data_IF_781641151234
#
_entry.id   IF_781641151234
#
_cell.length_a   1.000
_cell.length_b   1.000
_cell.length_c   1.000
_cell.angle_alpha   90.00
_cell.angle_beta   90.00
_cell.angle_gamma   90.00
#
_symmetry.space_group_name_H-M   'P 1'
#
loop_
_entity.id
_entity.type
_entity.pdbx_description
1 polymer ?
#
# COMPACT_ATOMS: atom_id res chain seq x y z
N UNK A 1 -8.49 49.72 -12.29
CA UNK A 1 -8.57 48.85 -11.52
C UNK A 1 -9.38 47.58 -11.24
N UNK A 2 -9.41 47.07 -12.12
CA UNK A 2 -10.86 45.85 -11.53
C UNK A 2 -10.55 45.38 -10.50
N UNK A 3 -11.00 45.48 -9.50
CA UNK A 3 -11.19 44.73 -7.97
C UNK A 3 -11.65 43.24 -7.53
N UNK A 4 -10.54 42.37 -8.46
CA UNK A 4 -10.96 41.00 -8.62
C UNK A 4 -10.77 40.76 -7.20
N UNK A 5 -12.56 40.63 -6.54
CA UNK A 5 -12.38 39.68 -4.97
C UNK A 5 -11.38 38.24 -5.20
N UNK A 6 -11.16 38.55 -4.11
CA UNK A 6 -9.91 36.97 -3.23
C UNK A 6 -10.83 35.58 -3.74
N UNK A 7 -11.71 35.54 -3.68
CA UNK A 7 -12.42 34.71 -3.60
C UNK A 7 -12.82 33.42 -5.46
N UNK A 8 -13.05 35.25 -6.32
CA UNK A 8 -12.91 34.18 -7.44
C UNK A 8 -11.58 34.24 -7.73
N UNK A 9 -10.40 35.12 -7.60
CA UNK A 9 -9.30 35.05 -8.23
C UNK A 9 -8.52 33.20 -7.39
N UNK A 10 -8.87 32.92 -6.68
CA UNK A 10 -8.47 31.41 -5.62
C UNK A 10 -9.18 30.44 -6.42
N UNK A 11 -10.42 30.52 -6.78
CA UNK A 11 -11.27 29.04 -7.45
C UNK A 11 -11.19 29.35 -8.99
N UNK A 12 -10.74 30.40 -9.79
CA UNK A 12 -9.77 30.61 -10.91
C UNK A 12 -8.66 29.51 -10.59
N UNK A 13 -8.09 30.03 -10.04
CA UNK A 13 -7.14 29.16 -9.98
C UNK A 13 -7.20 27.74 -8.94
N UNK A 14 -7.40 27.31 -8.64
CA UNK A 14 -8.16 25.70 -8.36
C UNK A 14 -8.73 25.39 -9.25
N UNK A 15 -9.46 25.66 -10.20
CA UNK A 15 -10.21 25.27 -11.31
C UNK A 15 -9.11 24.94 -12.20
N UNK A 16 -8.38 25.83 -12.97
CA UNK A 16 -7.20 25.44 -14.05
C UNK A 16 -6.46 24.53 -13.48
N UNK A 17 -5.94 24.32 -12.31
CA UNK A 17 -5.26 23.27 -11.54
C UNK A 17 -5.31 22.26 -11.84
N UNK A 18 -6.77 22.38 -10.68
CA UNK A 18 -7.79 21.14 -11.31
C UNK A 18 -7.93 20.28 -12.21
N UNK A 19 -8.26 20.92 -13.34
CA UNK A 19 -8.39 20.33 -14.82
C UNK A 19 -7.08 19.81 -15.37
N UNK A 20 -5.54 20.87 -14.94
CA UNK A 20 -4.31 20.22 -15.11
C UNK A 20 -4.17 19.16 -14.64
N UNK A 21 -4.34 19.13 -13.33
CA UNK A 21 -3.85 17.39 -12.68
C UNK A 21 -4.99 16.67 -12.80
N UNK A 22 -5.84 17.10 -13.19
CA UNK A 22 -7.08 15.85 -13.28
C UNK A 22 -6.70 15.23 -14.71
N UNK A 23 -6.23 15.94 -15.82
CA UNK A 23 -6.01 15.61 -17.28
C UNK A 23 -4.64 14.59 -16.76
N UNK A 24 -3.66 14.92 -15.99
CA UNK A 24 -2.49 14.24 -15.67
C UNK A 24 -2.41 12.90 -14.82
N UNK A 25 -3.64 12.52 -13.90
CA UNK A 25 -3.92 11.60 -13.10
C UNK A 25 -4.19 10.99 -14.27
N UNK A 26 -5.29 11.32 -15.20
CA UNK A 26 -5.50 10.59 -16.34
C UNK A 26 -4.43 9.75 -17.28
N UNK A 27 -3.53 10.63 -17.45
CA UNK A 27 -2.59 10.18 -18.29
C UNK A 27 -1.84 9.52 -18.03
N UNK A 28 -1.48 9.46 -16.55
CA UNK A 28 -0.82 8.34 -15.68
C UNK A 28 -1.46 7.17 -15.80
N UNK A 29 -3.15 7.11 -15.11
CA UNK A 29 -3.80 5.88 -14.62
C UNK A 29 -4.06 4.87 -16.09
N UNK A 30 -4.39 5.76 -17.56
CA UNK A 30 -4.93 4.75 -18.46
C UNK A 30 -3.73 4.06 -18.96
N UNK A 31 -2.37 4.36 -19.10
CA UNK A 31 -1.43 3.86 -19.76
C UNK A 31 -1.33 2.26 -18.65
N UNK A 32 -1.67 2.36 -16.95
CA UNK A 32 -1.21 1.67 -16.23
C UNK A 32 -2.62 0.55 -16.57
N UNK A 33 -3.45 1.33 -16.69
CA UNK A 33 -5.29 0.35 -16.57
C UNK A 33 -5.00 -1.01 -18.18
N UNK A 34 -4.48 0.00 -19.26
CA UNK A 34 -4.00 -0.95 -20.33
C UNK A 34 -3.11 -1.73 -20.25
N UNK A 35 -1.99 -1.75 -19.51
CA UNK A 35 -0.92 -3.03 -19.02
C UNK A 35 -1.39 -3.86 -18.01
N UNK A 36 -2.21 -3.41 -17.38
CA UNK A 36 -3.42 -4.28 -16.48
C UNK A 36 -4.36 -5.27 -17.25
N UNK A 37 -4.76 -4.73 -18.52
CA UNK A 37 -5.84 -5.25 -19.26
C UNK A 37 -4.99 -6.31 -20.55
N UNK A 38 -3.88 -6.30 -20.73
CA UNK A 38 -2.77 -6.90 -21.44
C UNK A 38 -2.16 -7.88 -20.43
N UNK A 39 -1.96 -8.03 -19.41
CA UNK A 39 -1.75 -8.83 -18.03
C UNK A 39 -0.03 -8.91 -18.10
N UNK A 40 0.48 -7.33 -18.82
CA UNK A 40 1.90 -7.13 -18.49
C UNK A 40 2.05 -6.55 -17.13
N UNK A 41 1.24 -6.00 -16.31
CA UNK A 41 1.64 -5.41 -15.00
C UNK A 41 0.00 -6.37 -14.44
N UNK A 42 0.02 -6.53 -13.26
CA UNK A 42 -1.22 -6.67 -12.60
C UNK A 42 -1.45 -5.35 -11.36
N UNK A 43 -2.75 -4.68 -11.54
CA UNK A 43 -2.80 -3.47 -11.53
C UNK A 43 -4.23 -3.82 -10.70
N UNK A 44 -4.48 -5.14 -9.22
CA UNK A 44 -5.98 -5.58 -9.14
C UNK A 44 -6.75 -4.03 -8.62
N UNK A 45 -7.96 -4.20 -8.95
CA UNK A 45 -8.98 -3.19 -8.52
C UNK A 45 -10.37 -3.05 -8.99
N UNK A 46 -10.98 -3.36 -7.21
CA UNK A 46 -12.43 -3.03 -8.16
C UNK A 46 -13.11 -2.02 -9.03
N UNK A 47 -14.22 -2.86 -9.49
CA UNK A 47 -14.94 -1.40 -10.61
C UNK A 47 -13.73 -1.09 -11.69
N UNK A 48 -13.23 -2.05 -12.20
CA UNK A 48 -11.85 -1.21 -13.47
C UNK A 48 -10.71 -0.12 -12.77
N UNK A 49 -11.17 0.00 -11.44
CA UNK A 49 -10.00 1.09 -10.67
C UNK A 49 -10.40 2.53 -11.08
N UNK A 50 -11.73 2.40 -10.91
CA UNK A 50 -12.35 4.04 -10.99
C UNK A 50 -12.10 4.18 -9.37
N UNK A 51 -12.57 3.71 -8.29
CA UNK A 51 -12.43 4.08 -7.21
C UNK A 51 -10.86 4.61 -6.97
N UNK A 52 -9.78 3.82 -7.24
CA UNK A 52 -8.45 4.35 -7.20
C UNK A 52 -8.13 5.39 -7.95
N UNK A 53 -8.81 5.05 -9.22
CA UNK A 53 -9.17 7.32 -10.02
C UNK A 53 -9.38 8.16 -9.05
N UNK A 54 -10.32 7.94 -8.42
CA UNK A 54 -11.16 8.80 -7.48
C UNK A 54 -10.07 9.18 -5.65
N UNK A 55 -9.66 8.44 -5.74
CA UNK A 55 -8.59 8.44 -4.63
C UNK A 55 -7.58 8.89 -5.28
N UNK A 56 -7.07 8.63 -5.94
CA UNK A 56 -6.12 9.58 -7.05
C UNK A 56 -5.95 11.28 -7.20
N UNK A 57 -7.64 11.65 -7.87
CA UNK A 57 -7.96 12.72 -8.16
C UNK A 57 -8.14 13.88 -6.62
N UNK A 58 -8.55 13.16 -5.50
CA UNK A 58 -8.81 13.56 -4.12
C UNK A 58 -7.05 13.72 -3.85
N UNK A 59 -6.49 12.94 -3.59
CA UNK A 59 -5.04 13.28 -3.22
C UNK A 59 -4.31 14.27 -3.95
N UNK A 60 -4.66 14.55 -5.32
CA UNK A 60 -4.10 15.41 -6.18
C UNK A 60 -4.79 16.59 -5.60
N UNK A 61 -5.98 16.77 -5.85
CA UNK A 61 -6.65 18.48 -5.09
C UNK A 61 -6.10 18.20 -3.84
N UNK A 62 -5.86 17.93 -2.84
CA UNK A 62 -5.12 18.15 -1.51
C UNK A 62 -3.78 19.07 -1.79
N UNK A 63 -3.36 17.98 -2.55
CA UNK A 63 -1.76 18.31 -3.06
C UNK A 63 -2.11 19.81 -3.67
N UNK A 64 -3.02 19.97 -4.61
CA UNK A 64 -2.82 21.68 -5.25
C UNK A 64 -3.31 22.35 -4.24
N UNK A 65 -4.22 22.17 -3.02
CA UNK A 65 -4.75 22.74 -1.72
C UNK A 65 -3.54 23.28 -1.13
N UNK A 66 -2.59 22.32 -0.52
CA UNK A 66 -1.13 22.31 -0.26
C UNK A 66 -0.06 23.73 -0.73
N UNK A 67 0.09 23.08 -1.82
CA UNK A 67 0.64 24.05 -3.00
C UNK A 67 0.09 25.15 -2.86
N UNK A 68 -1.27 25.54 -2.72
CA UNK A 68 -1.42 27.08 -3.10
C UNK A 68 -1.68 27.86 -1.84
N UNK A 69 -1.75 26.69 -0.95
CA UNK A 69 -1.35 27.42 0.84
C UNK A 69 -0.12 27.65 0.50
N UNK A 70 0.94 27.22 0.76
CA UNK A 70 2.19 27.28 0.70
C UNK A 70 2.27 28.68 -0.22
N UNK A 71 2.20 28.64 -1.70
CA UNK A 71 2.21 30.23 -1.92
C UNK A 71 1.41 31.64 -1.70
N UNK A 72 0.90 31.15 -0.78
CA UNK A 72 0.53 32.15 -0.21
C UNK A 72 0.92 32.64 1.58
N UNK A 73 1.61 31.73 1.71
CA UNK A 73 2.67 31.84 2.71
C UNK A 73 4.20 32.93 2.52
N UNK A 74 4.54 32.48 1.36
CA UNK A 74 5.87 32.61 1.01
C UNK A 74 5.58 33.96 0.07
N UNK A 75 7.01 34.34 0.25
CA UNK A 75 7.14 36.06 0.20
C UNK A 75 8.17 36.08 -1.24
N UNK A 76 9.08 34.95 -1.60
CA UNK A 76 9.77 34.95 -2.26
C UNK A 76 9.76 33.60 -2.89
N UNK A 77 10.12 33.54 -4.05
CA UNK A 77 10.42 31.93 -5.01
C UNK A 77 11.31 30.82 -4.46
N UNK A 78 12.40 31.64 -3.69
CA UNK A 78 13.61 30.83 -2.89
C UNK A 78 13.03 30.51 -1.62
N UNK A 79 12.05 30.96 -1.04
CA UNK A 79 11.65 30.10 0.19
C UNK A 79 10.82 29.28 -0.21
N UNK A 80 10.04 29.57 -1.11
CA UNK A 80 8.95 28.05 -1.76
C UNK A 80 9.90 27.04 -2.25
N UNK A 81 10.71 27.31 -3.02
CA UNK A 81 11.82 26.35 -3.47
C UNK A 81 12.36 25.24 -1.81
N UNK A 82 12.68 26.32 -1.09
CA UNK A 82 13.15 25.66 0.64
C UNK A 82 12.23 24.74 0.47
N UNK A 83 11.04 25.65 1.08
CA UNK A 83 10.05 24.71 2.25
C UNK A 83 8.90 23.70 1.18
N UNK A 84 9.04 23.76 0.18
CA UNK A 84 8.82 22.55 -1.01
C UNK A 84 9.00 21.14 -0.56
N UNK A 85 10.38 21.15 -0.78
CA UNK A 85 10.98 19.63 0.31
C UNK A 85 10.93 19.33 2.07
N UNK A 86 10.99 20.53 2.73
CA UNK A 86 11.01 20.31 4.04
C UNK A 86 9.55 19.80 4.27
N UNK A 87 8.02 20.17 3.42
CA UNK A 87 7.19 19.83 3.57
C UNK A 87 6.85 18.17 2.82
N UNK A 88 7.18 17.57 1.83
CA UNK A 88 7.19 16.86 1.24
C UNK A 88 8.23 15.35 2.16
N UNK A 89 9.13 16.03 2.51
CA UNK A 89 10.17 14.68 3.26
C UNK A 89 8.83 14.10 4.07
N UNK A 90 8.59 14.34 5.36
CA UNK A 90 7.79 14.14 6.77
C UNK A 90 6.36 13.43 5.85
N UNK A 91 5.94 14.16 4.54
CA UNK A 91 4.57 13.15 3.91
C UNK A 91 5.15 12.04 3.72
N UNK A 92 6.35 12.04 2.83
CA UNK A 92 7.07 10.32 2.04
C UNK A 92 7.65 9.34 3.51
N UNK A 93 8.14 10.34 4.75
CA UNK A 93 8.03 9.21 5.48
C UNK A 93 7.08 8.18 7.09
N UNK A 94 5.97 9.40 6.74
CA UNK A 94 4.98 9.26 7.40
C UNK A 94 3.62 8.72 6.40
N UNK A 95 3.88 8.59 4.95
CA UNK A 95 2.80 8.14 4.52
C UNK A 95 2.25 6.41 4.49
N UNK A 96 4.01 5.89 5.62
CA UNK A 96 4.02 3.94 5.23
C UNK A 96 4.31 3.84 3.91
N UNK A 97 4.67 4.43 2.94
CA UNK A 97 5.43 4.30 1.90
C UNK A 97 6.61 3.24 2.21
N UNK A 98 7.54 4.12 2.89
CA UNK A 98 8.69 3.49 3.30
C UNK A 98 8.85 1.99 3.89
N UNK A 99 7.49 2.48 4.97
CA UNK A 99 7.59 1.68 6.03
C UNK A 99 6.18 2.21 6.93
N UNK A 100 5.51 1.09 7.68
CA UNK A 100 4.34 1.09 8.64
C UNK A 100 4.67 2.00 9.36
N UNK A 101 4.68 3.37 10.04
CA UNK A 101 4.94 4.31 10.39
C UNK A 101 4.24 3.34 12.08
N UNK A 102 4.94 3.33 13.30
CA UNK A 102 4.52 2.86 14.81
C UNK A 102 4.44 3.56 16.09
N UNK A 103 3.91 3.81 16.83
CA UNK A 103 4.11 4.45 18.13
C UNK A 103 3.85 5.59 17.50
N UNK A 104 4.34 6.99 18.28
CA UNK A 104 4.36 8.09 17.93
C UNK A 104 4.53 8.16 16.50
N UNK A 105 4.94 8.27 15.59
CA UNK A 105 5.28 8.54 14.36
C UNK A 105 3.92 7.88 13.40
N UNK A 106 3.30 6.81 13.89
CA UNK A 106 1.98 6.90 13.46
C UNK A 106 0.68 7.85 14.11
N UNK A 107 0.94 8.63 14.78
CA UNK A 107 0.24 10.02 15.45
C UNK A 107 0.43 11.11 14.45
N UNK A 108 2.09 10.89 13.83
CA UNK A 108 2.51 12.65 13.02
C UNK A 108 1.84 12.06 11.64
N UNK A 109 1.69 10.45 11.24
CA UNK A 109 1.00 9.77 10.25
C UNK A 109 -0.52 10.71 10.00
N UNK A 110 -1.14 11.07 11.08
CA UNK A 110 -2.73 11.40 11.09
C UNK A 110 -2.95 12.77 10.71
N UNK A 111 -1.81 14.01 10.62
CA UNK A 111 -1.60 14.90 10.01
C UNK A 111 -1.07 15.03 9.10
N UNK A 112 -0.65 13.97 8.17
CA UNK A 112 -0.14 13.79 6.75
C UNK A 112 -1.22 13.10 6.01
N UNK A 113 -1.35 14.15 4.55
CA UNK A 113 -2.56 14.09 3.69
C UNK A 113 -2.19 12.59 2.96
N UNK A 114 -0.89 12.62 3.02
CA UNK A 114 -0.08 11.15 1.79
C UNK A 114 -0.23 9.86 2.53
N UNK A 115 -0.20 9.81 3.32
CA UNK A 115 -0.90 8.48 4.76
C UNK A 115 -2.64 7.98 4.60
N UNK A 116 -3.17 9.47 4.60
CA UNK A 116 -4.90 8.88 4.25
C UNK A 116 -5.10 8.23 2.63
N UNK A 117 -4.37 9.27 2.01
CA UNK A 117 -3.92 8.90 0.62
C UNK A 117 -3.71 7.33 0.17
N UNK A 118 -2.24 7.28 0.68
CA UNK A 118 -1.83 6.06 0.63
C UNK A 118 -2.58 4.79 1.13
N UNK A 119 -2.78 5.02 2.49
CA UNK A 119 -4.23 3.90 2.55
C UNK A 119 -5.39 3.87 2.16
N UNK A 120 -6.05 4.80 1.37
CA UNK A 120 -6.96 4.68 0.51
C UNK A 120 -6.56 4.00 -0.88
N UNK A 121 -5.69 4.42 -1.23
CA UNK A 121 -5.09 3.51 -2.38
C UNK A 121 -5.03 1.93 -2.24
N UNK A 122 -4.47 1.62 -1.61
CA UNK A 122 -4.05 -0.09 -0.58
C UNK A 122 -5.35 -0.59 -0.43
N UNK A 123 -6.53 0.18 0.26
CA UNK A 123 -8.09 -0.60 0.78
C UNK A 123 -8.51 -0.78 -0.92
N UNK A 124 -8.29 0.23 -1.99
CA UNK A 124 -9.15 -0.13 -3.59
C UNK A 124 -8.33 -1.26 -4.00
N UNK A 125 -7.11 -1.41 -3.81
CA UNK A 125 -6.33 -2.68 -4.64
C UNK A 125 -6.77 -3.60 -3.87
N UNK A 126 -6.35 -5.00 -4.17
CA UNK A 126 -6.09 -6.57 -3.30
C UNK A 126 -6.00 -6.07 -1.94
N UNK A 127 -5.47 -5.42 -1.31
CA UNK A 127 -5.52 -5.16 0.34
C UNK A 127 -6.94 -4.65 0.61
N UNK A 128 -7.44 -4.79 0.32
CA UNK A 128 -9.19 -4.68 0.59
C UNK A 128 -9.72 -5.89 1.20
N UNK A 129 -9.16 -6.62 1.08
CA UNK A 129 -9.33 -8.70 1.26
C UNK A 129 -8.27 -8.77 2.52
N UNK A 130 -7.67 -8.05 3.73
CA UNK A 130 -6.92 -7.75 4.79
C UNK A 130 -7.51 -8.04 5.42
N UNK A 131 -8.43 -7.73 6.13
CA UNK A 131 -9.34 -8.38 7.21
C UNK A 131 -9.10 -9.39 7.06
N UNK A 132 -9.21 -10.83 8.02
CA UNK A 132 -9.35 -11.80 8.40
C UNK A 132 -10.77 -12.45 8.35
N UNK A 133 -11.78 -11.81 8.49
CA UNK A 133 -12.68 -12.22 8.55
C UNK A 133 -13.35 -11.96 7.14
N UNK A 134 -13.27 -10.98 6.52
CA UNK A 134 -13.23 -11.06 4.85
C UNK A 134 -12.74 -11.32 4.19
N UNK A 135 -11.33 -11.82 4.19
CA UNK A 135 -10.66 -13.27 3.44
C UNK A 135 -11.25 -14.46 3.35
N UNK A 136 -12.68 -14.75 2.32
CA UNK A 136 -13.14 -15.95 2.40
C UNK A 136 -12.62 -16.58 0.98
N UNK A 137 -11.70 -18.08 1.15
CA UNK A 137 -11.35 -18.51 -0.22
C UNK A 137 -12.05 -18.87 -1.46
N UNK A 138 -13.41 -18.60 -1.36
CA UNK A 138 -14.38 -18.68 -2.38
C UNK A 138 -15.23 -16.84 -2.59
N UNK A 139 -15.21 -16.00 -2.16
CA UNK A 139 -15.77 -14.77 -1.45
C UNK A 139 -15.38 -13.94 -2.86
N UNK A 140 -15.84 -12.80 -2.92
CA UNK A 140 -15.80 -12.07 -3.94
C UNK A 140 -14.23 -11.68 -3.80
N UNK A 141 -13.64 -11.85 -2.74
CA UNK A 141 -12.24 -11.19 -2.51
C UNK A 141 -11.60 -12.38 -2.47
N UNK A 142 -12.32 -13.81 -2.67
CA UNK A 142 -11.40 -15.13 -2.80
C UNK A 142 -9.82 -14.92 -3.60
N UNK A 143 -8.74 -15.09 -3.55
CA UNK A 143 -7.58 -15.46 -4.38
C UNK A 143 -6.58 -13.79 -4.29
N UNK A 144 -7.45 -13.12 -3.90
CA UNK A 144 -6.85 -11.75 -3.78
C UNK A 144 -5.70 -11.14 -2.64
N UNK A 145 -5.24 -10.51 -2.94
CA UNK A 145 -4.41 -9.58 -1.80
C UNK A 145 -3.59 -10.33 -0.65
N UNK A 146 -3.99 -10.56 0.54
CA UNK A 146 -2.91 -10.95 1.50
C UNK A 146 -3.34 -12.77 1.71
N UNK A 147 -4.38 -12.92 1.50
CA UNK A 147 -5.01 -14.22 1.67
C UNK A 147 -4.54 -15.26 0.43
N UNK A 148 -4.28 -14.28 -0.88
CA UNK A 148 -3.65 -14.99 -2.19
C UNK A 148 -2.49 -14.86 -1.64
N UNK A 149 -1.27 -13.80 -1.16
CA UNK A 149 -0.35 -14.08 -1.08
C UNK A 149 -0.15 -15.04 0.43
N UNK A 150 -0.55 -15.16 1.17
CA UNK A 150 -0.62 -15.95 1.88
C UNK A 150 -0.46 -17.57 1.53
N UNK A 151 -2.29 -18.17 0.63
CA UNK A 151 -1.68 -19.15 -0.21
C UNK A 151 -1.03 -19.76 -0.32
N UNK A 152 -0.34 -18.74 -1.88
CA UNK A 152 0.97 -19.02 -2.66
C UNK A 152 1.99 -19.53 -1.21
N UNK A 153 1.97 -18.61 0.04
CA UNK A 153 3.49 -19.12 0.32
C UNK A 153 3.22 -20.23 0.92
N UNK A 154 2.12 -20.78 1.81
CA UNK A 154 1.61 -21.89 1.98
C UNK A 154 1.92 -23.15 0.78
N UNK A 155 1.00 -23.39 -0.05
CA UNK A 155 1.60 -23.67 -1.44
C UNK A 155 3.13 -23.76 -1.74
N UNK A 156 3.83 -23.12 -1.59
CA UNK A 156 5.42 -23.29 -2.03
C UNK A 156 6.11 -23.87 -1.32
N UNK A 157 5.66 -23.84 0.71
CA UNK A 157 5.92 -24.43 1.67
C UNK A 157 5.54 -26.13 1.24
N UNK A 158 4.52 -26.58 0.97
CA UNK A 158 4.10 -27.72 0.71
C UNK A 158 4.79 -28.32 0.03
N UNK A 159 5.08 -27.73 -1.13
CA UNK A 159 6.35 -28.40 -2.13
C UNK A 159 7.54 -28.67 -1.67
N UNK A 160 7.94 -27.75 -0.82
CA UNK A 160 9.38 -27.65 -0.67
C UNK A 160 9.27 -28.98 0.81
N UNK A 161 8.58 -28.96 0.97
CA UNK A 161 8.12 -29.77 2.62
C UNK A 161 8.36 -31.26 1.68
N UNK A 162 7.51 -31.50 0.59
CA UNK A 162 7.13 -32.56 -0.35
C UNK A 162 8.70 -33.20 -0.40
N UNK A 163 9.16 -32.11 -1.76
CA UNK A 163 10.51 -32.72 -1.99
C UNK A 163 11.61 -33.25 -0.84
N UNK A 164 11.38 -32.36 0.31
CA UNK A 164 13.02 -32.97 1.17
C UNK A 164 12.02 -34.11 1.90
N UNK A 165 10.69 -34.45 1.89
CA UNK A 165 10.68 -35.82 2.49
C UNK A 165 10.74 -36.86 1.42
N UNK A 166 10.64 -36.26 0.02
CA UNK A 166 11.15 -37.88 -1.00
C UNK A 166 12.55 -37.76 -0.65
N UNK A 167 13.54 -36.74 -0.40
CA UNK A 167 14.74 -36.98 -0.96
C UNK A 167 15.41 -37.65 0.90
N UNK A 168 14.76 -37.57 1.55
CA UNK A 168 14.68 -38.17 2.83
C UNK A 168 14.22 -39.82 2.24
N UNK A 169 13.40 -40.16 2.07
CA UNK A 169 12.74 -41.46 1.53
C UNK A 169 13.80 -42.15 1.02
N UNK A 170 14.11 -41.27 -0.23
CA UNK A 170 15.38 -42.09 -1.14
C UNK A 170 16.59 -42.51 -0.57
N UNK A 171 17.32 -41.24 0.63
CA UNK A 171 18.30 -41.78 1.46
C UNK A 171 18.39 -42.79 2.01
N UNK A 172 16.64 -42.79 2.82
CA UNK A 172 16.76 -44.25 3.68
C UNK A 172 16.43 -45.80 3.01
N UNK A 173 16.00 -45.32 1.60
CA UNK A 173 16.01 -46.58 0.88
C UNK A 173 17.45 -46.99 0.22
N UNK A 174 18.01 -46.31 -0.14
CA UNK A 174 19.80 -46.49 -0.50
C UNK A 174 20.21 -47.05 0.56
N UNK A 175 20.22 -46.77 1.83
CA UNK A 175 20.76 -47.00 3.20
C UNK A 175 20.29 -48.29 3.15
N UNK A 176 18.92 -48.56 3.68
CA UNK A 176 18.46 -49.73 4.04
C UNK A 176 19.12 -51.01 2.77
N UNK A 177 19.18 -50.68 1.54
CA UNK A 177 19.75 -51.40 0.46
C UNK A 177 21.16 -52.22 0.67
N UNK A 178 21.72 -50.92 1.09
CA UNK A 178 23.44 -50.88 1.20
C UNK A 178 23.13 -51.94 2.25
N UNK A 179 22.58 -51.36 3.16
CA UNK A 179 22.28 -52.32 4.66
C UNK A 179 22.36 -53.90 4.08
N UNK A 180 21.36 -54.33 3.35
CA UNK A 180 21.17 -55.53 3.08
C UNK A 180 21.97 -56.51 2.43
N UNK A 181 22.71 -55.73 1.10
CA UNK A 181 23.51 -56.23 0.52
C UNK A 181 24.86 -56.38 1.33
N UNK A 182 25.34 -55.69 2.49
CA UNK A 182 26.28 -55.54 3.58
C UNK A 182 26.07 -56.87 3.77
N UNK A 183 24.94 -57.30 4.85
CA UNK A 183 24.59 -58.67 5.30
C UNK A 183 24.38 -59.74 4.67
N UNK A 184 23.77 -59.45 3.39
CA UNK A 184 23.69 -60.96 2.34
C UNK A 184 25.18 -61.41 1.98
N UNK A 185 26.05 -60.19 2.09
CA UNK A 185 27.48 -60.76 1.74
C UNK A 185 28.57 -61.38 3.49
N UNK A 186 27.52 -61.33 3.96
CA UNK A 186 27.86 -61.80 5.85
C UNK A 186 28.86 -60.71 6.75
N UNK A 187 28.81 -59.77 6.25
CA UNK A 187 29.44 -58.57 6.66
C UNK A 187 28.61 -58.50 8.13
N UNK A 188 29.24 -57.23 8.75
CA UNK A 188 28.04 -57.18 9.83
C UNK A 188 28.39 -55.22 10.00
N UNK A 189 27.09 -55.22 9.02
CA UNK A 189 27.13 -53.71 8.98
C UNK A 189 26.34 -52.56 10.06
N UNK A 190 26.75 -51.66 10.35
CA UNK A 190 26.01 -50.99 11.57
C UNK A 190 24.79 -49.96 11.05
N UNK A 191 24.00 -50.05 12.04
CA UNK A 191 21.97 -49.66 11.96
C UNK A 191 22.15 -48.68 10.49
N UNK A 192 21.35 -49.08 10.07
CA UNK A 192 20.98 -47.71 8.73
C UNK A 192 20.27 -46.35 9.52
N UNK A 193 20.76 -45.37 8.91
CA UNK A 193 20.91 -43.85 9.41
C UNK A 193 20.94 -42.53 8.32
N UNK A 194 19.51 -42.76 7.91
CA UNK A 194 18.70 -42.06 6.99
C UNK A 194 18.68 -40.73 7.25
N UNK A 195 19.26 -40.00 8.43
CA UNK A 195 19.53 -39.01 9.50
C UNK A 195 18.45 -38.57 10.21
N UNK A 196 18.28 -37.25 10.42
CA UNK A 196 16.88 -37.03 11.11
C UNK A 196 16.15 -36.65 9.85
N UNK A 197 14.84 -36.95 10.40
CA UNK A 197 13.60 -36.88 9.23
C UNK A 197 13.00 -35.34 9.20
N UNK A 198 12.56 -34.54 7.84
CA UNK A 198 12.63 -33.17 7.87
C UNK A 198 11.24 -32.89 8.76
N UNK A 199 11.80 -31.62 9.15
CA UNK A 199 10.73 -31.28 9.58
C UNK A 199 9.53 -30.41 8.93
N UNK A 200 8.48 -30.67 9.16
CA UNK A 200 7.27 -29.62 8.54
C UNK A 200 6.97 -28.44 9.16
N UNK A 201 7.23 -27.25 8.07
CA UNK A 201 6.60 -26.07 9.03
C UNK A 201 5.26 -25.73 8.94
N UNK A 202 5.02 -25.17 10.46
CA UNK A 202 3.62 -24.92 9.74
C UNK A 202 3.11 -24.08 9.28
N UNK A 203 1.74 -24.19 8.58
CA UNK A 203 1.37 -23.14 7.53
C UNK A 203 1.09 -21.78 8.26
N UNK A 204 1.57 -20.74 7.17
CA UNK A 204 1.69 -19.43 7.87
C UNK A 204 -0.51 -19.55 7.81
N UNK A 205 -0.40 -18.26 8.37
CA UNK A 205 -1.92 -17.81 9.15
C UNK A 205 -1.78 -16.42 8.51
N UNK A 206 -3.03 -15.57 8.35
CA UNK A 206 -3.05 -14.62 7.74
C UNK A 206 -3.05 -13.57 9.79
N UNK A 207 -2.34 -12.29 10.04
CA UNK A 207 -1.98 -12.24 10.94
C UNK A 207 -3.09 -11.31 11.30
N UNK A 208 -3.73 -11.71 12.64
CA UNK A 208 -5.13 -10.62 13.41
C UNK A 208 -4.51 -9.25 13.64
N UNK A 209 -3.30 -9.16 13.42
CA UNK A 209 -2.34 -8.00 13.47
C UNK A 209 -2.04 -7.15 12.29
N UNK A 210 -2.84 -6.13 11.42
CA UNK A 210 -2.58 -6.06 10.30
C UNK A 210 -1.80 -4.93 9.79
N UNK A 211 -1.48 -4.00 11.07
CA UNK A 211 -0.88 -2.70 10.91
C UNK A 211 0.14 -2.32 10.13
N UNK A 212 1.08 -3.54 10.20
CA UNK A 212 2.41 -3.92 9.16
C UNK A 212 2.05 -3.54 8.18
N UNK A 213 0.42 -3.65 7.28
CA UNK A 213 0.41 -3.42 5.98
C UNK A 213 -0.30 -2.62 5.74
N UNK A 214 -1.00 -1.62 6.59
CA UNK A 214 -1.75 -0.63 6.55
C UNK A 214 -1.57 0.58 7.96
N UNK A 215 -1.29 1.62 7.10
CA UNK A 215 -1.51 3.21 8.35
C UNK A 215 -2.14 3.24 9.87
N UNK A 216 -3.32 3.07 9.00
CA UNK A 216 -4.73 3.49 9.75
C UNK A 216 -5.51 2.34 10.02
N UNK A 217 -5.34 1.23 9.70
CA UNK A 217 -6.32 -0.13 9.88
C UNK A 217 -6.72 -0.11 11.52
N UNK A 218 -8.13 0.36 11.55
CA UNK A 218 -8.84 -0.01 12.47
C UNK A 218 -10.34 -0.34 12.03
N UNK A 219 -11.00 -1.32 12.84
CA UNK A 219 -12.65 -2.05 12.54
C UNK A 219 -13.55 -0.85 12.14
N UNK A 220 -13.55 -0.07 12.65
CA UNK A 220 -14.64 1.35 12.27
C UNK A 220 -13.66 2.68 11.40
N UNK A 221 -12.78 2.32 10.44
CA UNK A 221 -11.93 2.75 9.50
C UNK A 221 -12.07 2.33 7.74
N UNK A 222 -13.51 2.97 7.19
CA UNK A 222 -13.56 2.52 6.18
C UNK A 222 -13.21 3.49 4.83
N UNK A 223 -12.89 3.39 3.49
CA UNK A 223 -12.79 4.11 2.45
C UNK A 223 -13.26 5.36 2.47
N UNK A 224 -14.44 5.35 3.09
CA UNK A 224 -15.32 6.57 3.06
C UNK A 224 -14.83 7.26 4.02
N UNK A 225 -14.12 7.25 5.45
CA UNK A 225 -13.30 7.80 6.00
C UNK A 225 -12.51 8.31 5.87
N UNK A 226 -11.82 7.70 5.39
CA UNK A 226 -10.07 8.24 4.60
C UNK A 226 -10.64 9.48 3.43
N UNK A 227 -11.39 9.13 3.13
CA UNK A 227 -11.92 10.05 1.66
C UNK A 227 -12.75 11.59 1.98
N UNK A 228 -13.30 11.19 3.08
CA UNK A 228 -13.69 12.51 4.27
C UNK A 228 -12.78 12.85 5.10
N UNK A 229 -11.46 12.62 5.31
CA UNK A 229 -10.57 13.02 5.98
C UNK A 229 -9.97 13.65 4.86
N UNK A 230 -9.27 13.40 3.88
CA UNK A 230 -8.85 14.01 2.48
C UNK A 230 -9.99 15.10 1.91
N UNK A 231 -11.06 15.16 2.16
CA UNK A 231 -11.98 16.55 1.85
C UNK A 231 -11.70 17.54 2.58
N UNK A 232 -12.13 17.04 3.67
CA UNK A 232 -11.55 18.07 5.32
C UNK A 232 -10.31 18.60 5.24
N UNK A 233 -9.61 18.22 4.80
CA UNK A 233 -7.90 18.54 4.96
C UNK A 233 -7.58 19.37 3.69
N UNK A 234 -8.31 19.09 2.56
CA UNK A 234 -8.72 20.22 1.21
C UNK A 234 -9.03 21.27 1.56
N UNK A 235 -10.62 21.11 2.22
CA UNK A 235 -11.10 22.39 2.57
C UNK A 235 -10.68 23.05 3.72
N UNK A 236 -10.00 22.75 4.64
CA UNK A 236 -9.13 23.56 5.61
C UNK A 236 -7.67 24.42 5.25
N UNK A 237 -7.03 23.98 3.85
CA UNK A 237 -5.69 24.57 3.09
C UNK A 237 -6.77 25.02 2.33
N UNK A 238 -8.01 25.30 1.99
CA UNK A 238 -8.22 26.37 0.84
C UNK A 238 -8.73 27.08 1.73
N UNK A 239 -9.42 27.11 2.88
CA UNK A 239 -9.89 27.81 3.99
C UNK A 239 -8.55 29.05 4.82
N UNK A 240 -7.79 28.17 4.82
CA UNK A 240 -6.14 29.15 5.41
C UNK A 240 -6.15 29.68 4.40
N UNK A 241 -6.00 29.12 3.38
CA UNK A 241 -5.24 30.00 1.83
C UNK A 241 -6.31 31.27 1.59
N UNK A 242 -7.40 30.98 1.57
CA UNK A 242 -8.11 32.08 2.00
C UNK A 242 -7.89 33.30 2.82
N UNK A 243 -7.96 32.93 4.01
CA UNK A 243 -7.56 34.12 5.51
C UNK A 243 -6.53 34.80 5.38
N UNK A 244 -5.32 33.78 5.10
CA UNK A 244 -4.15 34.15 4.57
C UNK A 244 -3.67 35.42 3.47
N UNK A 245 -4.52 34.96 1.92
CA UNK A 245 -4.69 35.65 1.50
C UNK A 245 -5.19 37.44 1.84
N UNK A 246 -6.35 37.22 2.45
CA UNK A 246 -6.98 38.50 3.15
C UNK A 246 -6.51 39.50 4.09
N UNK A 247 -5.87 38.66 5.19
CA UNK A 247 -4.74 39.11 5.87
C UNK A 247 -3.35 40.14 4.96
N UNK A 248 -3.05 39.63 3.87
CA UNK A 248 -2.11 40.00 3.13
C UNK A 248 -2.41 41.60 2.43
N UNK A 249 -4.32 41.14 2.13
CA UNK A 249 -5.06 42.19 1.58
C UNK A 249 -4.83 43.18 2.32
N UNK A 250 -5.01 43.49 3.37
CA UNK A 250 -5.35 44.25 4.35
C UNK A 250 -3.82 45.39 3.91
N UNK A 251 -2.93 44.75 4.71
CA UNK A 251 -1.97 45.13 4.78
C UNK A 251 -1.23 46.01 3.26
#
# INVERSE_FOLDING_TARGET
MVNLGILPYLASKLFILGIIVSLQCLMLFVPLKILDLTGAMAMPGQLFGVPQFWAMLLTAGVGIGLGLFISALVRTSEMATSLVPLILIPQILFSGLVGVPSGINKVAGLAMPAAWSFDTIKRFSTLDTLEPEGAEPTGRTGGLGLYKYVETENDKLVVDARKNIDDYQRRAEDEFKKYDDQMRKGQNPSTPDPGEPPAIPPAKKIPADLSNYITFLHPWMNEILNQLVLMVMLGMLVIATLIILRLQDIR
#
